data_IF_458048095279
#
_entry.id   IF_458048095279
#
_cell.length_a   1.000
_cell.length_b   1.000
_cell.length_c   1.000
_cell.angle_alpha   90.00
_cell.angle_beta   90.00
_cell.angle_gamma   90.00
#
_symmetry.space_group_name_H-M   'P 1'
#
loop_
_entity.id
_entity.type
_entity.pdbx_description
1 polymer ?
#
# COMPACT_ATOMS: atom_id res chain seq x y z
N UNK A 1 29.01 34.37 -15.71
CA UNK A 1 27.60 34.09 -16.12
C UNK A 1 27.60 32.52 -15.56
N UNK A 2 29.02 31.65 -15.13
CA UNK A 2 28.91 30.27 -14.63
C UNK A 2 28.40 29.87 -13.54
N UNK A 3 29.16 30.81 -12.60
CA UNK A 3 28.58 30.60 -11.11
C UNK A 3 27.35 30.40 -10.75
N UNK A 4 25.64 31.15 -11.52
CA UNK A 4 25.09 31.20 -11.43
C UNK A 4 24.27 29.43 -11.57
N UNK A 5 24.46 29.50 -12.96
CA UNK A 5 24.51 28.11 -13.53
C UNK A 5 24.72 26.89 -12.46
N UNK A 6 25.75 26.64 -12.10
CA UNK A 6 26.86 25.75 -10.77
C UNK A 6 25.43 25.84 -9.78
N UNK A 7 24.95 27.35 -9.20
CA UNK A 7 24.29 27.66 -8.12
C UNK A 7 22.82 26.91 -8.17
N UNK A 8 22.35 27.48 -9.11
CA UNK A 8 20.82 26.47 -9.76
C UNK A 8 20.67 24.96 -10.17
N UNK A 9 21.76 24.46 -10.07
CA UNK A 9 22.29 23.37 -10.20
C UNK A 9 22.28 22.79 -9.22
N UNK A 10 22.59 22.93 -8.26
CA UNK A 10 23.32 22.95 -6.83
C UNK A 10 22.05 22.68 -5.77
N UNK A 11 21.06 23.83 -6.46
CA UNK A 11 19.87 24.08 -5.47
C UNK A 11 19.03 22.60 -5.99
N UNK A 12 19.15 22.39 -7.25
CA UNK A 12 17.79 21.80 -8.34
C UNK A 12 18.65 20.18 -7.94
N UNK A 13 19.59 19.99 -7.58
CA UNK A 13 20.40 18.80 -7.01
C UNK A 13 19.92 18.19 -5.75
N UNK A 14 19.98 19.72 -4.62
CA UNK A 14 19.39 19.27 -3.35
C UNK A 14 17.87 18.93 -3.13
N UNK A 15 17.19 19.72 -4.24
CA UNK A 15 15.93 19.82 -4.23
C UNK A 15 15.00 18.26 -4.47
N UNK A 16 16.05 17.21 -5.41
CA UNK A 16 15.65 16.35 -6.40
C UNK A 16 15.50 15.22 -5.34
N UNK A 17 17.22 15.39 -4.28
CA UNK A 17 17.67 14.61 -3.08
C UNK A 17 16.29 14.63 -2.15
N UNK A 18 16.07 15.52 -1.57
CA UNK A 18 15.18 15.76 -0.65
C UNK A 18 13.66 15.45 -1.24
N UNK A 19 13.15 15.21 -2.28
CA UNK A 19 12.22 14.72 -3.04
C UNK A 19 11.84 13.33 -2.76
N UNK A 20 13.59 12.61 -3.18
CA UNK A 20 13.76 11.58 -2.68
C UNK A 20 13.57 10.92 -1.70
N UNK A 21 13.67 11.57 -0.51
CA UNK A 21 14.24 11.38 0.53
C UNK A 21 12.34 11.46 1.15
N UNK A 22 11.96 11.97 1.11
CA UNK A 22 10.53 12.41 1.36
C UNK A 22 9.71 10.93 0.45
N UNK A 23 9.86 10.63 -0.38
CA UNK A 23 9.44 9.44 -0.92
C UNK A 23 9.83 8.21 -0.51
N UNK A 24 10.95 8.30 -0.41
CA UNK A 24 11.28 6.90 0.33
C UNK A 24 10.79 6.61 2.07
N UNK A 25 10.66 7.37 2.30
CA UNK A 25 10.26 7.63 3.79
C UNK A 25 8.86 7.27 3.74
N UNK A 26 7.85 8.53 2.92
CA UNK A 26 6.62 7.44 2.85
C UNK A 26 6.18 6.17 2.62
N UNK A 27 7.45 5.73 1.61
CA UNK A 27 7.05 4.27 1.17
C UNK A 27 7.17 3.07 2.24
N UNK A 28 8.19 3.32 3.28
CA UNK A 28 8.65 3.20 4.22
C UNK A 28 7.49 2.94 5.01
N UNK A 29 6.51 4.15 5.51
CA UNK A 29 5.69 4.28 6.12
C UNK A 29 4.39 3.79 5.89
N UNK A 30 4.00 3.55 4.31
CA UNK A 30 3.09 2.58 3.75
C UNK A 30 3.14 1.84 3.78
N UNK A 31 4.48 0.40 3.59
CA UNK A 31 5.24 -0.52 3.61
C UNK A 31 4.52 -1.14 5.32
N UNK A 32 5.49 -0.01 6.60
CA UNK A 32 4.70 -0.71 7.97
C UNK A 32 3.36 -0.40 8.06
N UNK A 33 2.24 0.24 7.62
CA UNK A 33 1.17 0.41 8.00
C UNK A 33 0.58 -0.74 7.28
N UNK A 34 0.50 -1.46 5.72
CA UNK A 34 0.74 -2.36 5.16
C UNK A 34 0.96 -4.12 6.27
N UNK A 35 2.23 -3.67 6.73
CA UNK A 35 2.50 -4.76 7.70
C UNK A 35 1.56 -5.11 8.98
N UNK A 36 1.24 -3.89 9.36
CA UNK A 36 0.30 -4.00 10.54
C UNK A 36 -1.05 -4.30 10.70
N UNK A 37 -1.71 -3.63 9.40
CA UNK A 37 -3.00 -4.23 8.83
C UNK A 37 -3.42 -5.40 7.93
N UNK A 38 -2.03 -6.10 7.97
CA UNK A 38 -1.75 -7.66 7.25
C UNK A 38 -2.70 -8.43 8.10
N UNK A 39 -2.44 -8.59 9.81
CA UNK A 39 -3.52 -9.47 10.71
C UNK A 39 -5.19 -9.54 10.42
N UNK A 40 -5.33 -8.09 9.60
CA UNK A 40 -6.62 -7.81 9.54
C UNK A 40 -7.72 -8.15 7.81
N UNK A 41 -6.25 -8.92 7.35
CA UNK A 41 -6.51 -9.66 6.10
C UNK A 41 -7.30 -10.75 5.56
N UNK A 42 -8.23 -11.48 4.34
CA UNK A 42 -8.94 -12.05 4.34
C UNK A 42 -7.82 -12.74 2.99
N UNK A 43 -8.00 -13.97 2.91
CA UNK A 43 -7.38 -14.20 1.69
C UNK A 43 -8.26 -14.85 0.90
N UNK A 44 -8.40 -14.28 -0.33
CA UNK A 44 -9.83 -14.42 -1.39
C UNK A 44 -9.14 -14.67 -3.02
N UNK A 45 -7.77 -15.16 -2.64
CA UNK A 45 -7.65 -16.16 -4.26
C UNK A 45 -5.99 -16.14 -3.90
N UNK A 46 -6.16 -17.69 -4.22
CA UNK A 46 -4.78 -18.91 -3.58
C UNK A 46 -4.23 -19.01 -5.19
N UNK A 47 -4.43 -18.98 -6.17
CA UNK A 47 -3.87 -19.08 -7.63
C UNK A 47 -3.71 -17.85 -8.39
N UNK A 48 -3.52 -16.99 -8.19
CA UNK A 48 -3.12 -15.49 -8.89
C UNK A 48 -1.59 -15.97 -9.71
N UNK A 49 -1.37 -15.38 -10.68
CA UNK A 49 -0.24 -14.51 -11.48
C UNK A 49 -0.30 -13.20 -11.36
N UNK A 50 1.19 -13.17 -11.08
CA UNK A 50 1.78 -11.71 -11.16
C UNK A 50 1.93 -11.22 -11.89
N UNK A 51 2.37 -10.25 -12.17
CA UNK A 51 2.52 -9.31 -13.81
C UNK A 51 4.03 -9.81 -13.95
N UNK A 52 5.09 -10.69 -13.95
CA UNK A 52 6.18 -11.01 -13.88
C UNK A 52 5.88 -12.50 -14.30
N UNK A 53 4.73 -13.25 -14.08
CA UNK A 53 4.59 -14.98 -14.44
C UNK A 53 4.75 -15.79 -12.64
N UNK A 54 5.04 -14.78 -11.55
CA UNK A 54 5.15 -15.42 -10.46
C UNK A 54 4.18 -15.59 -9.87
N UNK A 55 4.07 -17.20 -9.35
CA UNK A 55 2.90 -17.01 -8.61
C UNK A 55 2.58 -16.64 -6.93
N UNK A 56 1.29 -16.16 -6.84
CA UNK A 56 0.69 -15.64 -5.96
C UNK A 56 -0.61 -16.23 -5.48
N UNK A 57 -0.83 -15.11 -4.68
CA UNK A 57 -2.01 -15.27 -3.55
C UNK A 57 -2.75 -13.69 -3.67
N UNK A 58 -3.90 -13.50 -3.36
CA UNK A 58 -4.39 -12.00 -3.26
C UNK A 58 -5.32 -11.88 -1.76
N UNK A 59 -4.60 -11.14 -1.25
CA UNK A 59 -5.47 -10.76 0.21
C UNK A 59 -6.35 -9.43 0.04
N UNK A 60 -7.31 -9.60 0.35
CA UNK A 60 -8.22 -8.03 1.11
C UNK A 60 -8.20 -7.81 2.14
N UNK A 61 -8.46 -6.32 2.42
CA UNK A 61 -8.47 -5.64 3.50
C UNK A 61 -9.47 -4.69 3.45
N UNK A 62 -10.55 -4.53 4.64
CA UNK A 62 -11.78 -3.62 4.34
C UNK A 62 -11.61 -2.63 5.19
N UNK A 63 -12.03 -1.39 4.50
CA UNK A 63 -11.88 -0.08 5.24
C UNK A 63 -13.71 0.55 4.81
N UNK A 64 -14.17 1.20 6.06
CA UNK A 64 -15.04 2.11 5.87
C UNK A 64 -14.88 2.87 5.14
N UNK A 65 -16.03 3.20 4.25
CA UNK A 65 -15.77 4.53 3.21
C UNK A 65 -16.34 5.81 3.29
N UNK A 66 -14.89 6.17 4.83
CA UNK A 66 -15.58 7.09 5.44
C UNK A 66 -15.48 8.40 4.14
N UNK A 67 -15.54 10.00 4.52
CA UNK A 67 -15.55 11.22 3.58
C UNK A 67 -14.05 11.10 3.71
N UNK A 68 -12.97 10.74 4.39
CA UNK A 68 -11.31 11.56 4.56
C UNK A 68 -10.83 10.70 3.32
N UNK A 69 -11.29 8.93 3.47
CA UNK A 69 -11.13 8.24 2.56
C UNK A 69 -11.40 8.70 1.19
N UNK A 70 -12.53 9.09 0.74
CA UNK A 70 -13.35 9.10 -0.67
C UNK A 70 -12.10 10.31 -1.09
N UNK A 71 -11.85 10.93 -0.27
CA UNK A 71 -11.28 12.46 -0.57
C UNK A 71 -9.77 11.90 -1.01
N UNK A 72 -9.37 11.05 -0.40
CA UNK A 72 -8.18 9.98 -0.62
C UNK A 72 -7.54 9.88 -2.00
N UNK A 73 -8.49 8.92 -2.31
CA UNK A 73 -8.45 8.31 -3.27
C UNK A 73 -9.29 9.29 -4.86
N UNK A 74 -9.49 10.43 -4.32
CA UNK A 74 -10.30 11.54 -5.72
C UNK A 74 -11.79 10.43 -5.92
N UNK A 75 -12.42 9.85 -5.14
CA UNK A 75 -13.58 9.14 -5.41
C UNK A 75 -14.74 9.73 -5.86
N UNK A 76 -15.27 9.05 -6.86
CA UNK A 76 -16.21 9.79 -7.71
C UNK A 76 -17.57 9.98 -6.50
N UNK A 77 -18.88 10.89 -6.70
CA UNK A 77 -19.60 11.19 -6.12
C UNK A 77 -20.62 9.95 -5.92
N UNK A 78 -20.93 9.55 -7.34
CA UNK A 78 -22.38 8.55 -7.76
C UNK A 78 -21.42 7.15 -7.64
N UNK A 79 -22.63 6.47 -6.72
CA UNK A 79 -21.88 4.69 -6.06
C UNK A 79 -21.74 4.01 -7.57
N UNK A 80 -22.52 4.07 -8.54
CA UNK A 80 -22.26 3.38 -9.80
C UNK A 80 -21.18 3.66 -10.56
N UNK A 81 -21.02 5.16 -10.45
CA UNK A 81 -19.08 5.20 -10.93
C UNK A 81 -17.91 4.63 -10.45
N UNK A 82 -18.21 4.99 -8.75
CA UNK A 82 -17.57 4.46 -7.88
C UNK A 82 -17.28 2.86 -7.85
N UNK A 83 -18.00 2.07 -8.00
CA UNK A 83 -17.78 0.40 -8.42
C UNK A 83 -16.62 0.58 -9.72
N UNK A 84 -16.96 1.43 -10.59
CA UNK A 84 -16.11 0.67 -11.71
C UNK A 84 -15.03 1.81 -11.64
N UNK A 85 -14.42 2.58 -10.75
CA UNK A 85 -13.06 2.81 -10.18
C UNK A 85 -12.40 2.14 -9.45
N UNK A 86 -11.50 2.16 -9.99
CA UNK A 86 -10.03 1.94 -8.74
C UNK A 86 -8.77 2.96 -8.52
N UNK A 87 -8.12 2.76 -7.08
CA UNK A 87 -6.92 3.24 -7.09
C UNK A 87 -5.90 1.93 -7.10
N UNK A 88 -4.61 2.39 -7.72
CA UNK A 88 -3.58 1.40 -8.12
C UNK A 88 -1.75 1.68 -7.29
N UNK A 89 -0.99 1.17 -6.88
CA UNK A 89 0.02 1.62 -6.78
C UNK A 89 0.32 2.50 -5.30
N UNK A 90 1.27 3.08 -5.44
CA UNK A 90 1.28 4.05 -4.41
C UNK A 90 0.21 4.56 -3.21
N UNK A 91 -1.05 5.28 -4.31
CA UNK A 91 -2.02 5.73 -3.66
C UNK A 91 -3.09 5.04 -3.35
N UNK A 92 -2.87 3.53 -3.37
CA UNK A 92 -4.10 2.70 -2.77
C UNK A 92 -3.89 2.65 -1.37
N UNK A 93 -2.90 2.53 -0.81
CA UNK A 93 -2.80 2.35 0.58
C UNK A 93 -3.00 3.71 1.41
N UNK A 94 -2.23 4.96 0.60
CA UNK A 94 -2.87 5.86 1.13
C UNK A 94 -4.62 6.60 1.02
N UNK A 95 -5.25 6.03 -0.05
CA UNK A 95 -6.87 6.08 -0.18
C UNK A 95 -7.66 5.26 0.76
N UNK A 96 -7.07 4.08 1.45
CA UNK A 96 -7.27 3.31 2.20
C UNK A 96 -7.16 3.72 3.86
N UNK A 97 -6.28 5.03 3.76
CA UNK A 97 -5.96 5.44 5.00
C UNK A 97 -4.76 5.29 5.83
N UNK A 98 -3.32 4.82 5.23
CA UNK A 98 -2.03 5.27 5.70
C UNK A 98 -1.52 6.04 5.30
N UNK A 99 -1.09 6.48 7.13
CA UNK A 99 -0.68 8.23 7.58
C UNK A 99 -0.03 7.94 6.36
N UNK A 100 -0.04 9.91 6.23
CA UNK A 100 1.10 11.02 5.19
C UNK A 100 2.13 10.94 6.19
N UNK A 101 3.47 10.81 5.42
CA UNK A 101 4.50 11.32 5.93
C UNK A 101 4.92 12.66 6.43
N UNK A 102 4.71 13.23 7.70
CA UNK A 102 5.08 14.71 7.81
C UNK A 102 6.21 14.91 8.34
N UNK A 103 7.20 16.22 7.26
CA UNK A 103 7.94 15.86 7.51
C UNK A 103 9.58 16.32 8.46
N UNK A 104 8.63 16.45 9.58
CA UNK A 104 9.11 16.59 10.84
C UNK A 104 9.09 15.51 11.36
N UNK A 105 8.40 14.71 12.01
CA UNK A 105 7.78 13.88 12.97
C UNK A 105 8.44 12.44 11.94
N UNK A 106 8.36 12.42 10.72
CA UNK A 106 8.50 11.31 9.77
C UNK A 106 10.42 11.45 9.61
N UNK A 107 11.19 12.49 9.54
CA UNK A 107 12.52 12.58 9.94
C UNK A 107 12.89 11.86 11.20
N UNK A 108 12.13 12.38 12.07
CA UNK A 108 12.41 11.70 13.66
C UNK A 108 12.02 10.22 13.62
N UNK A 109 10.81 9.81 13.46
CA UNK A 109 10.62 8.32 13.03
C UNK A 109 12.00 7.74 12.24
N UNK A 110 12.60 8.02 11.39
CA UNK A 110 13.60 7.38 10.63
C UNK A 110 14.95 7.47 11.03
N UNK A 111 15.06 8.21 12.66
CA UNK A 111 15.83 8.25 13.75
C UNK A 111 16.17 7.44 14.36
N UNK A 112 14.59 7.16 14.82
CA UNK A 112 13.97 5.83 15.78
C UNK A 112 13.92 4.57 15.33
N UNK A 113 13.83 4.52 13.70
CA UNK A 113 13.59 2.94 13.11
C UNK A 113 14.93 2.90 12.49
N UNK A 114 16.12 3.94 12.11
CA UNK A 114 17.53 3.69 12.11
C UNK A 114 17.41 3.97 10.66
N UNK A 115 18.27 4.10 9.61
CA UNK A 115 18.48 4.36 8.13
C UNK A 115 18.01 3.30 7.56
N UNK A 116 18.83 2.26 8.14
CA UNK A 116 18.90 0.90 7.04
C UNK A 116 17.23 0.09 6.85
N UNK A 117 16.81 0.29 8.31
CA UNK A 117 14.86 -0.40 8.39
C UNK A 117 14.31 0.54 7.02
N UNK A 118 14.33 1.85 7.34
CA UNK A 118 14.05 3.12 6.31
C UNK A 118 14.20 2.41 5.12
N UNK A 119 14.50 2.30 4.58
CA UNK A 119 15.60 1.84 2.89
C UNK A 119 15.17 0.27 3.02
N UNK A 120 14.98 -0.42 3.61
CA UNK A 120 14.85 -2.23 3.60
C UNK A 120 13.36 -2.06 3.46
N UNK A 121 12.90 -1.15 3.89
CA UNK A 121 11.28 -1.46 3.99
C UNK A 121 10.53 -0.48 2.65
N UNK A 122 11.01 0.39 2.33
CA UNK A 122 10.90 1.47 1.61
C UNK A 122 11.04 0.76 -0.19
N UNK A 123 12.57 -0.26 0.19
CA UNK A 123 12.82 -1.04 -1.19
C UNK A 123 11.63 -2.70 -1.41
N UNK A 124 11.00 -2.96 -0.02
CA UNK A 124 9.66 -4.06 -0.05
C UNK A 124 8.60 -3.70 -0.87
N UNK A 125 8.44 -2.31 -0.22
CA UNK A 125 7.24 -1.52 -0.67
C UNK A 125 7.67 -1.18 -2.28
N UNK A 126 8.23 -0.79 -2.56
CA UNK A 126 8.85 -0.94 -3.84
C UNK A 126 8.76 -1.62 -4.93
N UNK A 127 9.07 -3.36 -4.28
CA UNK A 127 8.60 -4.10 -5.01
C UNK A 127 7.28 -4.41 -5.31
N UNK A 128 6.51 -4.04 -4.25
CA UNK A 128 5.15 -4.58 -4.14
C UNK A 128 4.52 -3.39 -5.38
N UNK A 129 4.97 -1.96 -5.14
CA UNK A 129 4.89 -1.58 -6.62
C UNK A 129 4.87 -1.95 -8.37
N UNK A 130 5.88 -2.03 -8.19
CA UNK A 130 6.42 -2.74 -9.66
C UNK A 130 5.70 -3.89 -9.71
N UNK A 131 5.29 -4.86 -9.13
CA UNK A 131 4.30 -6.05 -9.41
C UNK A 131 2.75 -5.60 -9.68
N UNK A 132 2.42 -4.36 -9.48
CA UNK A 132 1.25 -4.00 -9.30
C UNK A 132 0.20 -4.82 -8.57
N UNK A 133 0.55 -4.51 -7.50
CA UNK A 133 0.38 -5.47 -6.06
C UNK A 133 -0.71 -5.00 -5.21
N UNK A 134 -1.11 -3.45 -5.75
CA UNK A 134 -1.78 -2.89 -4.53
C UNK A 134 -3.26 -2.37 -5.49
N UNK A 135 -4.14 -2.54 -5.04
CA UNK A 135 -5.07 -2.59 -6.27
C UNK A 135 -6.63 -1.94 -4.95
N UNK A 136 -6.87 -0.49 -4.74
CA UNK A 136 -8.18 -0.26 -3.88
C UNK A 136 -9.26 -0.24 -4.92
N UNK A 137 -10.62 -0.83 -4.19
CA UNK A 137 -11.93 -0.37 -4.89
C UNK A 137 -12.87 -0.04 -3.84
N UNK A 138 -13.90 0.20 -4.60
CA UNK A 138 -15.18 0.69 -3.33
C UNK A 138 -16.45 -0.46 -3.85
N UNK A 139 -17.14 -0.68 -3.16
CA UNK A 139 -17.99 -1.56 -3.00
C UNK A 139 -19.14 -1.74 -2.24
N UNK A 140 -20.38 -1.30 -2.77
CA UNK A 140 -22.07 -1.50 -2.06
C UNK A 140 -21.64 -2.54 -1.03
N UNK A 141 -21.75 -2.30 0.48
CA UNK A 141 -22.62 -3.32 1.11
C UNK A 141 -22.84 -5.24 0.77
N UNK A 142 -24.53 -4.33 0.16
CA UNK A 142 -24.76 -5.32 -0.50
C UNK A 142 -24.55 -6.29 -1.50
N UNK A 143 -23.20 -5.43 -2.44
CA UNK A 143 -22.77 -6.24 -3.60
C UNK A 143 -21.58 -6.75 -3.25
N UNK A 144 -21.45 -7.29 -2.16
CA UNK A 144 -20.42 -7.76 -1.52
C UNK A 144 -20.76 -9.63 -1.50
N UNK A 145 -19.58 -10.63 -2.27
CA UNK A 145 -19.64 -11.44 -1.84
C UNK A 145 -19.92 -12.44 -0.22
N UNK A 146 -20.80 -13.13 -0.34
CA UNK A 146 -21.63 -13.63 1.23
C UNK A 146 -20.53 -14.14 2.03
N UNK A 147 -19.38 -15.05 1.69
CA UNK A 147 -18.33 -15.20 2.00
C UNK A 147 -17.79 -14.09 3.27
N UNK A 148 -17.30 -13.24 1.61
CA UNK A 148 -16.56 -12.27 2.44
C UNK A 148 -17.05 -11.43 2.89
N UNK A 149 -18.07 -10.74 2.69
CA UNK A 149 -18.60 -9.96 3.78
C UNK A 149 -19.15 -10.87 4.80
N UNK A 150 -19.53 -11.98 5.29
CA UNK A 150 -19.41 -12.48 6.87
C UNK A 150 -17.89 -12.54 7.14
N UNK A 151 -16.90 -12.83 6.58
CA UNK A 151 -15.21 -12.92 7.22
C UNK A 151 -14.60 -11.42 7.37
N UNK A 152 -15.45 -10.39 6.83
CA UNK A 152 -15.10 -9.05 6.66
C UNK A 152 -15.79 -8.41 8.00
N UNK A 153 -16.98 -8.79 7.95
CA UNK A 153 -18.38 -7.97 8.58
C UNK A 153 -17.99 -8.04 10.11
N UNK A 154 -17.64 -9.28 10.92
CA UNK A 154 -17.58 -9.45 12.23
C UNK A 154 -16.63 -8.30 12.78
N UNK A 155 -15.57 -7.85 11.90
CA UNK A 155 -14.66 -6.70 11.78
C UNK A 155 -15.11 -5.59 11.69
N UNK A 156 -15.99 -5.05 10.64
CA UNK A 156 -16.73 -3.62 10.38
C UNK A 156 -17.16 -3.50 11.65
N UNK A 157 -18.18 -4.49 12.47
CA UNK A 157 -18.78 -3.68 13.56
C UNK A 157 -18.29 -3.71 14.70
N UNK A 158 -16.51 -3.80 14.48
CA UNK A 158 -15.84 -3.19 16.30
C UNK A 158 -15.43 -1.73 15.46
N UNK A 159 -15.67 -1.10 14.81
CA UNK A 159 -15.17 -0.40 14.09
C UNK A 159 -16.52 1.02 14.50
N UNK A 160 -16.69 2.09 15.20
CA UNK A 160 -17.84 2.43 15.14
C UNK A 160 -18.12 3.17 14.16
N UNK A 161 -19.30 2.73 13.41
CA UNK A 161 -19.58 3.36 12.18
C UNK A 161 -20.88 4.37 12.74
N UNK A 162 -20.27 5.80 13.36
CA UNK A 162 -20.44 6.67 12.61
C UNK A 162 -20.71 7.52 11.42
N UNK A 163 -21.46 6.88 10.52
CA UNK A 163 -21.56 7.08 9.29
C UNK A 163 -21.97 5.51 8.78
N UNK A 164 -23.41 5.45 8.66
CA UNK A 164 -24.05 4.54 8.05
C UNK A 164 -24.32 4.73 6.58
N UNK A 165 -24.03 3.65 5.88
CA UNK A 165 -24.56 3.85 3.92
C UNK A 165 -23.62 3.90 3.06
N UNK A 166 -22.09 4.53 3.38
CA UNK A 166 -21.06 4.91 2.49
C UNK A 166 -20.36 3.80 1.69
N UNK A 167 -20.69 2.37 1.89
CA UNK A 167 -20.20 1.25 1.43
C UNK A 167 -18.70 1.01 1.65
N UNK A 168 -17.99 0.16 1.20
CA UNK A 168 -16.63 -0.05 2.16
C UNK A 168 -15.77 -0.21 0.84
N UNK A 169 -14.14 0.43 1.28
CA UNK A 169 -13.10 0.20 0.47
C UNK A 169 -12.40 -1.21 0.79
N UNK A 170 -12.19 -1.71 -0.38
CA UNK A 170 -11.25 -3.44 -0.34
C UNK A 170 -9.95 -2.90 -0.80
N UNK A 171 -8.75 -3.06 0.04
CA UNK A 171 -7.70 -3.36 -0.46
C UNK A 171 -6.79 -4.51 -0.85
N UNK A 172 -6.84 -4.72 -1.87
CA UNK A 172 -6.17 -5.89 -2.28
C UNK A 172 -4.92 -5.97 -2.98
N UNK A 173 -4.39 -6.80 -1.89
CA UNK A 173 -2.91 -6.90 -2.23
C UNK A 173 -2.49 -8.28 -2.53
N UNK A 174 -1.64 -8.53 -3.71
CA UNK A 174 -1.21 -9.35 -4.29
C UNK A 174 0.15 -10.23 -4.06
N UNK A 175 0.59 -10.64 -3.31
CA UNK A 175 1.71 -11.34 -2.98
C UNK A 175 2.24 -13.00 -3.46
N UNK A 176 3.72 -12.89 -3.54
CA UNK A 176 3.73 -14.17 -4.10
C UNK A 176 4.16 -15.04 -3.28
N UNK A 177 3.84 -16.69 -3.64
CA UNK A 177 3.65 -17.56 -2.47
C UNK A 177 2.34 -18.43 -2.84
N UNK A 178 2.01 -19.38 -2.37
CA UNK A 178 1.15 -20.05 -2.10
C UNK A 178 -0.06 -19.43 -0.69
N UNK A 179 -1.08 -19.88 -0.61
CA UNK A 179 -2.10 -19.86 0.19
C UNK A 179 -1.59 -20.34 1.66
N UNK A 180 -1.37 -21.99 1.87
CA UNK A 180 -0.87 -23.10 2.48
C UNK A 180 -0.04 -22.39 3.28
N UNK A 181 1.17 -21.57 2.82
CA UNK A 181 2.23 -21.19 3.11
C UNK A 181 2.05 -20.17 4.01
N UNK A 182 0.78 -19.28 4.07
CA UNK A 182 0.51 -18.00 4.33
C UNK A 182 0.10 -17.59 5.79
N UNK A 183 0.68 -16.66 6.32
CA UNK A 183 0.20 -16.41 7.68
C UNK A 183 0.12 -14.95 7.38
N UNK A 184 -0.86 -14.74 7.94
CA UNK A 184 -1.14 -12.89 7.52
C UNK A 184 -0.53 -12.35 9.33
N UNK A 185 0.74 -12.07 8.93
CA UNK A 185 1.25 -11.00 9.72
C UNK A 185 2.44 -10.57 9.09
N UNK A 186 2.75 -8.99 9.62
CA UNK A 186 3.74 -8.05 9.03
C UNK A 186 5.06 -9.05 8.76
N UNK A 187 5.45 -10.13 9.37
CA UNK A 187 7.00 -10.54 9.48
C UNK A 187 6.58 -12.04 8.19
N UNK A 188 5.67 -12.42 8.03
CA UNK A 188 5.24 -13.32 7.12
C UNK A 188 5.57 -12.54 5.62
N UNK A 189 5.10 -11.39 5.43
CA UNK A 189 5.09 -10.18 4.61
C UNK A 189 6.53 -10.17 4.12
N UNK A 190 7.50 -9.55 5.18
CA UNK A 190 8.61 -9.26 5.23
C UNK A 190 9.25 -10.61 4.28
N UNK A 191 9.53 -11.52 5.24
CA UNK A 191 9.99 -13.05 4.66
C UNK A 191 9.29 -13.06 3.07
N UNK A 192 8.55 -13.03 2.33
CA UNK A 192 8.19 -13.27 1.08
C UNK A 192 8.40 -11.98 0.70
N UNK A 193 8.16 -10.99 0.99
CA UNK A 193 8.93 -10.23 0.08
C UNK A 193 10.38 -10.17 -0.69
N UNK A 194 11.02 -10.40 0.94
CA UNK A 194 12.85 -10.34 1.04
C UNK A 194 12.89 -11.73 0.00
N UNK A 195 12.25 -13.08 -0.04
CA UNK A 195 12.80 -13.79 -0.54
C UNK A 195 12.59 -14.08 -2.48
N UNK A 196 11.41 -13.13 -2.60
CA UNK A 196 11.32 -12.85 -4.17
C UNK A 196 12.39 -12.41 -4.63
N UNK A 197 12.23 -10.60 -3.91
CA UNK A 197 13.15 -9.83 -4.13
C UNK A 197 14.90 -10.23 -4.55
N UNK A 198 15.36 -11.55 -3.81
CA UNK A 198 16.91 -12.00 -3.68
C UNK A 198 16.59 -12.83 -4.99
N UNK A 199 15.59 -13.75 -5.38
CA UNK A 199 15.72 -14.49 -6.31
C UNK A 199 15.48 -14.06 -7.98
N UNK A 200 15.28 -12.72 -7.99
CA UNK A 200 15.50 -11.90 -9.31
C UNK A 200 17.24 -11.43 -9.27
N UNK A 201 17.66 -11.74 -10.15
CA UNK A 201 19.19 -10.56 -10.38
C UNK A 201 18.34 -9.15 -10.25
N UNK A 202 19.19 -8.03 -10.09
CA UNK A 202 19.25 -6.87 -9.90
C UNK A 202 18.99 -6.24 -11.19
N UNK A 203 18.04 -5.77 -11.46
CA UNK A 203 18.03 -4.81 -12.90
C UNK A 203 19.28 -4.22 -12.98
N UNK A 204 19.57 -4.64 -14.17
CA UNK A 204 21.24 -3.88 -14.94
C UNK A 204 21.13 -2.51 -15.12
N UNK A 205 22.01 -1.41 -13.99
CA UNK A 205 21.50 0.00 -13.50
C UNK A 205 21.64 0.41 -14.91
N UNK A 206 20.62 1.33 -15.33
CA UNK A 206 20.60 2.64 -16.40
C UNK A 206 21.57 3.62 -15.63
#
# INVERSE_FOLDING_TARGET
MFRTLAMLRSLQSAHHTLEDARTTIQQACDYRWLKDELPHGVITATDITLPDGTPGLAITLAYPATPERRRGGRWPDEPAERERCRVEGAHACRAAGAPAYRTLEGLSQGLVHGAVSVLTEAARFRFLLDRQALRLTWRRVEGLEPTLARRLGRRLAHGKTNGGGDGIFLLEIKVPGRAEEASLDGAWLDRRVDRYRRIRPAPAGR
#
